data_IF_972440169896
#
_entry.id   IF_972440169896
#
_cell.length_a   1.000
_cell.length_b   1.000
_cell.length_c   1.000
_cell.angle_alpha   90.00
_cell.angle_beta   90.00
_cell.angle_gamma   90.00
#
_symmetry.space_group_name_H-M   'P 1'
#
loop_
_entity.id
_entity.type
_entity.pdbx_description
1 polymer ?
#
# COMPACT_ATOMS: atom_id res chain seq x y z
N UNK A 1 -13.63 9.81 -8.15
CA UNK A 1 -12.06 9.89 -8.55
C UNK A 1 -11.79 8.37 -9.09
N UNK A 2 -11.19 8.64 -10.35
CA UNK A 2 -10.84 6.91 -11.13
C UNK A 2 -9.45 6.44 -10.19
N UNK A 3 -9.55 5.27 -10.36
CA UNK A 3 -8.28 4.40 -10.13
C UNK A 3 -7.26 4.28 -10.79
N UNK A 4 -6.09 4.45 -10.35
CA UNK A 4 -5.01 4.68 -11.26
C UNK A 4 -4.62 3.43 -12.33
N UNK A 5 -3.85 3.36 -13.26
CA UNK A 5 -3.47 2.57 -14.09
C UNK A 5 -2.81 1.25 -13.67
N UNK A 6 -2.74 0.38 -14.33
CA UNK A 6 -2.27 -0.68 -13.89
C UNK A 6 -0.80 -0.90 -14.26
N UNK A 7 0.39 -1.24 -13.48
CA UNK A 7 1.75 -0.86 -14.09
C UNK A 7 2.04 -2.42 -14.06
N UNK A 8 1.44 -3.21 -13.33
CA UNK A 8 1.89 -4.84 -13.59
C UNK A 8 0.67 -5.93 -13.56
N UNK A 9 0.59 -6.38 -14.74
CA UNK A 9 -0.90 -7.71 -14.76
C UNK A 9 0.37 -9.07 -15.01
N UNK A 10 -0.07 -9.86 -14.05
CA UNK A 10 -0.32 -11.36 -13.61
C UNK A 10 -1.08 -12.40 -14.06
N UNK A 11 -1.07 -14.09 -14.20
CA UNK A 11 -2.12 -14.12 -14.09
C UNK A 11 -3.09 -13.96 -13.01
N UNK A 12 -2.84 -13.66 -11.35
CA UNK A 12 -3.45 -13.78 -10.51
C UNK A 12 -3.44 -12.43 -9.93
N UNK A 13 -2.72 -11.65 -9.86
CA UNK A 13 -2.23 -10.28 -9.36
C UNK A 13 -2.62 -9.23 -10.47
N UNK A 14 -2.53 -7.89 -10.33
CA UNK A 14 -2.77 -6.87 -10.39
C UNK A 14 -1.57 -5.70 -9.73
N UNK A 15 -0.83 -4.95 -10.21
CA UNK A 15 -0.34 -4.02 -9.39
C UNK A 15 -0.93 -2.24 -9.97
N UNK A 16 -0.62 -1.32 -8.92
CA UNK A 16 -0.89 0.01 -9.29
C UNK A 16 -0.42 0.92 -8.16
N UNK A 17 -0.57 1.96 -8.69
CA UNK A 17 -0.50 3.09 -7.24
C UNK A 17 -1.35 2.98 -6.09
N UNK A 18 -1.13 2.94 -5.20
CA UNK A 18 -1.94 3.17 -4.03
C UNK A 18 -3.45 4.70 -4.11
N UNK A 19 -4.26 5.30 -4.28
CA UNK A 19 -5.11 5.61 -3.66
C UNK A 19 -6.55 6.28 -2.73
N UNK A 20 -6.46 7.13 -2.73
CA UNK A 20 -7.41 7.72 -1.42
C UNK A 20 -8.48 6.37 -0.98
N UNK A 21 -9.40 6.04 -2.11
CA UNK A 21 -10.35 5.38 -2.07
C UNK A 21 -9.86 3.36 -1.58
N UNK A 22 -8.92 3.68 -1.13
CA UNK A 22 -8.02 2.32 -0.81
C UNK A 22 -7.91 2.28 0.69
N UNK A 23 -8.34 3.21 1.29
CA UNK A 23 -8.17 3.30 2.49
C UNK A 23 -8.74 2.34 3.55
N UNK A 24 -9.75 1.58 3.17
CA UNK A 24 -10.36 0.71 3.90
C UNK A 24 -9.50 -0.71 3.79
N UNK A 25 -9.51 -0.95 2.73
CA UNK A 25 -8.26 -2.31 2.17
C UNK A 25 -7.40 -2.17 3.43
N UNK A 26 -6.47 -0.78 3.31
CA UNK A 26 -5.15 -0.56 3.42
C UNK A 26 -5.22 -0.53 5.10
N UNK A 27 -6.40 -0.19 5.68
CA UNK A 27 -6.95 -0.68 7.20
C UNK A 27 -6.99 -1.97 7.49
N UNK A 28 -7.93 -3.16 6.49
CA UNK A 28 -8.06 -4.05 6.91
C UNK A 28 -6.66 -5.13 6.75
N UNK A 29 -6.04 -5.46 6.14
CA UNK A 29 -4.46 -5.89 6.11
C UNK A 29 -3.70 -5.06 7.14
N UNK A 30 -3.44 -4.21 7.49
CA UNK A 30 -2.79 -3.23 7.78
C UNK A 30 -2.93 -3.50 9.57
N UNK A 31 -4.21 -3.78 9.68
CA UNK A 31 -4.37 -4.09 11.57
C UNK A 31 -4.52 -5.30 12.15
N UNK A 32 -3.91 -6.51 11.16
CA UNK A 32 -4.07 -7.87 11.20
C UNK A 32 -3.20 -8.46 12.11
N UNK A 33 -2.91 -8.81 13.26
CA UNK A 33 -2.06 -9.19 13.85
C UNK A 33 -1.35 -10.15 13.61
N UNK A 34 -1.85 -11.14 13.01
CA UNK A 34 -0.94 -12.17 12.53
C UNK A 34 -0.08 -11.48 11.26
N UNK A 35 -0.40 -10.65 10.64
CA UNK A 35 0.17 -10.32 9.82
C UNK A 35 1.91 -8.85 10.20
N UNK A 36 1.27 -8.19 11.00
CA UNK A 36 2.31 -7.51 12.24
C UNK A 36 3.02 -8.04 12.97
N UNK A 37 2.76 -9.55 13.39
CA UNK A 37 3.79 -10.16 14.44
C UNK A 37 5.22 -9.95 13.76
N UNK A 38 5.53 -10.05 12.75
CA UNK A 38 6.62 -10.13 12.07
C UNK A 38 7.44 -9.02 11.43
N UNK A 39 6.54 -7.94 11.59
CA UNK A 39 6.87 -6.72 11.21
C UNK A 39 7.13 -5.56 12.18
N UNK A 40 8.64 -5.34 12.18
CA UNK A 40 9.75 -4.68 13.29
C UNK A 40 9.05 -3.14 13.53
N UNK A 41 8.63 -2.59 14.37
CA UNK A 41 7.96 -1.38 14.83
C UNK A 41 6.44 -1.30 15.21
N UNK A 42 6.01 -0.40 15.16
CA UNK A 42 4.82 0.16 15.20
C UNK A 42 4.31 0.79 14.34
N UNK A 43 3.55 -0.52 13.44
CA UNK A 43 2.95 -0.33 12.33
C UNK A 43 1.73 -0.43 12.19
N UNK A 44 0.87 -0.37 13.16
CA UNK A 44 0.14 -0.28 13.34
C UNK A 44 -1.20 0.56 12.77
N UNK A 45 -1.53 0.25 11.72
CA UNK A 45 -3.03 1.51 11.30
C UNK A 45 -4.30 0.95 12.21
N UNK A 46 -5.15 1.94 12.89
CA UNK A 46 -5.66 1.54 13.58
C UNK A 46 -6.79 2.29 13.01
N UNK A 47 -6.80 3.46 12.32
CA UNK A 47 -7.90 3.87 12.15
C UNK A 47 -8.47 4.22 9.99
N UNK A 48 -9.25 4.46 9.65
CA UNK A 48 -9.25 4.69 8.15
C UNK A 48 -8.53 5.94 7.61
N UNK A 49 -8.89 6.81 8.89
CA UNK A 49 -7.93 8.06 9.32
C UNK A 49 -6.25 7.85 9.17
N UNK A 50 -5.94 6.84 9.66
CA UNK A 50 -4.74 6.77 9.48
C UNK A 50 -4.17 6.12 8.17
N UNK A 51 -4.86 5.71 7.94
CA UNK A 51 -4.86 4.79 6.54
C UNK A 51 -4.86 5.77 5.39
N UNK A 52 -5.57 6.47 5.09
CA UNK A 52 -5.92 7.75 4.39
C UNK A 52 -4.54 8.68 4.19
N UNK A 53 -4.01 8.92 5.95
CA UNK A 53 -2.71 9.70 6.43
C UNK A 53 -1.57 8.99 5.16
N UNK A 54 -1.29 7.28 5.47
CA UNK A 54 -0.30 6.93 5.48
C UNK A 54 0.02 6.81 3.39
N UNK A 55 -1.26 6.71 3.09
CA UNK A 55 -1.93 7.00 1.44
C UNK A 55 -1.53 8.31 0.69
N UNK A 56 -1.64 9.25 1.68
CA UNK A 56 -1.64 10.48 0.85
C UNK A 56 0.10 11.26 1.33
N UNK A 57 0.47 11.01 2.57
CA UNK A 57 1.22 11.64 3.25
C UNK A 57 2.88 10.74 2.84
N UNK A 58 3.04 9.68 2.70
CA UNK A 58 4.07 8.79 2.51
C UNK A 58 3.74 8.33 1.30
N UNK A 59 3.05 7.08 0.52
CA UNK A 59 3.11 6.48 -0.83
C UNK A 59 3.44 6.99 -2.19
N UNK A 60 1.90 8.62 -1.88
CA UNK A 60 1.66 9.77 -3.08
C UNK A 60 2.66 10.21 -2.83
N UNK A 61 3.39 10.83 -1.87
CA UNK A 61 4.75 11.61 -1.91
C UNK A 61 5.75 11.14 -2.45
N UNK A 62 5.76 9.33 -1.77
CA UNK A 62 6.91 8.58 -2.08
C UNK A 62 7.16 8.09 -4.03
N UNK A 63 6.09 8.11 -5.00
CA UNK A 63 5.90 8.08 -6.10
C UNK A 63 6.28 9.57 -6.89
N UNK A 64 5.45 10.93 -6.30
CA UNK A 64 6.25 11.96 -6.61
C UNK A 64 7.53 11.91 -6.59
N UNK A 65 8.10 12.10 -5.33
CA UNK A 65 9.59 12.11 -5.02
C UNK A 65 10.59 10.74 -5.31
N UNK A 66 10.08 9.84 -5.81
CA UNK A 66 11.65 8.82 -6.28
C UNK A 66 10.69 8.20 -7.28
N UNK A 67 9.52 8.30 -8.10
CA UNK A 67 9.10 7.52 -9.05
C UNK A 67 8.74 6.06 -8.56
N UNK A 68 9.08 5.51 -7.13
CA UNK A 68 8.64 4.55 -6.51
C UNK A 68 8.13 4.42 -5.22
N UNK A 69 7.34 3.42 -4.90
CA UNK A 69 6.89 3.23 -3.62
C UNK A 69 6.31 1.61 -3.24
N UNK A 70 5.50 1.56 -1.92
CA UNK A 70 5.18 0.41 -2.13
C UNK A 70 3.16 0.75 -2.53
N UNK A 71 3.12 -0.58 -3.34
CA UNK A 71 2.20 -0.57 -4.54
C UNK A 71 1.32 -1.22 -4.06
N UNK A 72 -0.56 -1.19 -4.49
CA UNK A 72 -1.52 -2.10 -4.36
C UNK A 72 -1.33 -3.41 -4.89
N UNK A 73 -1.50 -4.49 -4.04
CA UNK A 73 -1.63 -5.52 -5.21
C UNK A 73 -3.27 -5.98 -5.45
N UNK A 74 -4.01 -6.25 -6.18
CA UNK A 74 -5.29 -6.75 -6.63
C UNK A 74 -5.18 -8.00 -6.83
N UNK A 75 -6.19 -8.78 -5.98
CA UNK A 75 -6.11 -10.37 -6.76
C UNK A 75 -7.41 -10.35 -7.30
N UNK A 76 -6.88 -10.85 -8.72
CA UNK A 76 -8.41 -10.83 -9.64
C UNK A 76 -9.25 -11.36 -9.33
N UNK A 77 -9.65 -12.52 -8.54
CA UNK A 77 -10.72 -13.35 -8.75
C UNK A 77 -11.80 -12.55 -7.87
N UNK A 78 -11.83 -11.69 -7.41
CA UNK A 78 -12.19 -11.09 -6.12
C UNK A 78 -12.35 -9.51 -6.22
N UNK A 79 -11.17 -9.41 -7.20
CA UNK A 79 -10.92 -7.61 -6.91
C UNK A 79 -10.64 -6.87 -5.89
N UNK A 80 -9.88 -8.12 -5.14
CA UNK A 80 -9.63 -7.48 -4.02
C UNK A 80 -8.19 -6.53 -3.78
N UNK A 81 -7.85 -5.82 -2.77
CA UNK A 81 -6.70 -5.29 -2.19
C UNK A 81 -5.98 -6.65 -1.24
N UNK A 82 -4.95 -6.97 -1.37
CA UNK A 82 -4.83 -8.06 -0.47
C UNK A 82 -3.49 -7.75 0.59
N UNK A 83 -2.64 -6.35 -0.07
CA UNK A 83 -1.72 -6.03 0.89
C UNK A 83 -0.85 -5.60 -0.35
N UNK A 84 0.45 -5.37 0.03
CA UNK A 84 1.39 -4.15 -0.87
C UNK A 84 2.62 -4.88 -1.74
N UNK A 85 3.06 -4.40 -2.47
CA UNK A 85 4.81 -4.94 -2.83
C UNK A 85 5.36 -3.78 -3.63
N UNK A 86 6.46 -3.41 -3.97
CA UNK A 86 7.26 -2.36 -4.25
C UNK A 86 8.84 -2.20 -3.44
N UNK A 87 9.04 -0.92 -3.62
CA UNK A 87 10.10 -0.54 -3.28
C UNK A 87 9.97 0.31 -1.94
N UNK A 88 10.66 0.48 -1.62
CA UNK A 88 11.52 1.61 -0.11
C UNK A 88 12.46 2.31 -0.34
N UNK A 89 12.56 3.60 -0.39
CA UNK A 89 14.15 4.50 -0.36
C UNK A 89 14.40 4.42 1.03
N UNK A 90 15.54 4.03 1.23
CA UNK A 90 16.02 3.67 2.51
C UNK A 90 17.22 4.80 2.38
N UNK A 91 17.36 5.86 2.97
CA UNK A 91 18.07 6.94 2.99
C UNK A 91 19.46 6.16 3.76
N UNK A 92 20.89 6.50 3.04
CA UNK A 92 21.88 5.50 3.71
C UNK A 92 22.19 5.91 5.15
N UNK A 93 22.32 5.64 6.37
CA UNK A 93 22.49 6.39 7.54
C UNK A 93 23.79 6.56 7.60
N UNK A 94 24.53 7.67 7.54
CA UNK A 94 25.71 8.35 8.21
C UNK A 94 25.69 8.37 9.64
#
# INVERSE_FOLDING_TARGET
MLKPEILVNTPRLQMREFCAQDAEEVLEFSSDESMLKFIPGDHKVKSKKEALFVIENIWLKEYEQYGYARYALIHKDDNKIIGFCGFKYEPANN
#
